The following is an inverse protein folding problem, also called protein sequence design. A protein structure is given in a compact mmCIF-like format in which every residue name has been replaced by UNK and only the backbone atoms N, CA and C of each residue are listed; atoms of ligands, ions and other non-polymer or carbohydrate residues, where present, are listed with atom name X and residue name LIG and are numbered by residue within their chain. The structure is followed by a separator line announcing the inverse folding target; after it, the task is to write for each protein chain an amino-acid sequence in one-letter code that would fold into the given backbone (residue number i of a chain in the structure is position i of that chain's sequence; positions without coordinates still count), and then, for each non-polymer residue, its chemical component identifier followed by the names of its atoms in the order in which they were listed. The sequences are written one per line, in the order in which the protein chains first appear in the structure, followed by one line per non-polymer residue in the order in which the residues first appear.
data_IF_885723514146
#
_entry.id   IF_885723514146
#
_cell.length_a   1.000
_cell.length_b   1.000
_cell.length_c   1.000
_cell.angle_alpha   90.00
_cell.angle_beta   90.00
_cell.angle_gamma   90.00
#
_symmetry.space_group_name_H-M   'P 1'
#
loop_
_entity.id
_entity.type
_entity.pdbx_description
1 polymer ?
#
# COMPACT_ATOMS: atom_id res chain seq x y z
N UNK A 1 -7.05 1.36 -13.66
CA UNK A 1 -5.83 1.12 -13.35
C UNK A 1 -4.91 0.62 -14.04
N UNK A 2 -3.86 0.96 -14.09
CA UNK A 2 -2.45 0.76 -15.48
C UNK A 2 -1.14 1.23 -14.88
N UNK A 3 -0.25 -0.04 -15.24
CA UNK A 3 1.13 0.03 -14.98
C UNK A 3 1.44 1.23 -15.81
N UNK A 4 3.13 1.93 -14.83
CA UNK A 4 3.50 2.65 -15.33
C UNK A 4 4.52 2.66 -15.29
N UNK A 5 5.74 3.29 -15.92
CA UNK A 5 7.03 3.39 -15.18
C UNK A 5 7.21 4.49 -14.46
N UNK A 6 8.73 4.41 -13.59
CA UNK A 6 8.49 5.73 -12.95
C UNK A 6 8.53 7.50 -13.22
N UNK A 7 9.22 7.20 -14.62
CA UNK A 7 9.55 8.67 -15.10
C UNK A 7 7.83 9.53 -16.01
N UNK A 8 7.05 8.63 -15.77
CA UNK A 8 6.07 9.01 -16.61
C UNK A 8 4.80 9.53 -15.14
N UNK A 9 4.77 8.78 -14.03
CA UNK A 9 3.90 9.15 -12.66
C UNK A 9 3.68 10.64 -12.52
N UNK A 10 4.98 11.76 -12.94
CA UNK A 10 4.88 12.80 -12.21
C UNK A 10 3.69 13.48 -13.42
N UNK A 11 3.64 12.91 -14.68
CA UNK A 11 2.71 13.79 -15.21
C UNK A 11 1.48 13.04 -15.96
N UNK A 12 1.10 11.83 -15.30
CA UNK A 12 0.03 10.90 -15.28
C UNK A 12 -1.09 11.67 -15.16
N UNK A 13 -2.38 11.91 -16.09
CA UNK A 13 -3.15 11.76 -16.22
C UNK A 13 -4.28 10.42 -16.13
N UNK A 14 -5.19 10.30 -14.76
CA UNK A 14 -5.54 9.01 -14.90
C UNK A 14 -6.40 8.65 -15.81
N UNK A 15 -6.91 9.63 -16.01
CA UNK A 15 -8.49 9.59 -16.93
C UNK A 15 -7.98 9.73 -18.36
N UNK A 16 -7.04 9.53 -18.42
CA UNK A 16 -6.32 9.42 -20.25
C UNK A 16 -5.94 7.16 -20.56
N UNK A 17 -6.31 6.96 -18.88
CA UNK A 17 -5.92 5.35 -18.99
C UNK A 17 -7.42 4.75 -18.95
N UNK A 18 -7.92 4.14 -20.20
CA UNK A 18 -9.13 3.88 -20.32
C UNK A 18 -9.63 2.20 -20.78
N UNK A 19 -10.22 1.86 -21.08
CA UNK A 19 -10.52 0.53 -21.58
C UNK A 19 -10.01 0.39 -23.00
N UNK A 20 -10.51 1.90 -23.82
CA UNK A 20 -10.49 2.06 -25.11
C UNK A 20 -9.04 2.74 -25.49
N UNK A 21 -8.14 3.00 -24.79
CA UNK A 21 -6.23 4.08 -24.91
C UNK A 21 -5.47 2.99 -24.39
N UNK A 22 -5.51 2.50 -23.66
CA UNK A 22 -4.75 1.10 -22.90
C UNK A 22 -3.91 0.07 -23.44
N UNK A 23 -4.92 -0.32 -24.71
CA UNK A 23 -4.51 -1.62 -25.74
C UNK A 23 -3.46 -0.83 -26.41
N UNK A 24 -3.52 0.22 -27.07
CA UNK A 24 -2.94 0.78 -28.03
C UNK A 24 -1.33 1.05 -27.05
N UNK A 25 -1.25 1.96 -26.01
CA UNK A 25 -0.22 2.21 -25.16
C UNK A 25 0.64 1.17 -25.06
N UNK A 26 0.20 0.29 -24.70
CA UNK A 26 0.45 -1.42 -24.35
C UNK A 26 1.39 -1.77 -25.76
N UNK A 27 0.85 -1.58 -26.83
CA UNK A 27 1.88 -1.92 -28.41
C UNK A 27 2.75 -1.24 -28.66
N UNK A 28 2.53 -0.33 -28.28
CA UNK A 28 3.29 1.32 -28.49
C UNK A 28 4.39 1.45 -27.23
N UNK A 29 4.49 1.08 -26.54
CA UNK A 29 5.33 1.24 -24.97
C UNK A 29 6.28 -0.03 -24.33
N UNK A 30 5.39 -0.99 -24.92
CA UNK A 30 5.38 -2.33 -23.47
C UNK A 30 5.15 -2.33 -22.50
N UNK A 31 5.35 -3.25 -21.60
CA UNK A 31 4.81 -3.74 -20.32
C UNK A 31 5.73 -3.10 -19.41
N UNK A 32 5.18 -1.81 -18.86
CA UNK A 32 6.26 -1.13 -17.67
C UNK A 32 6.34 -2.29 -16.57
N UNK A 33 5.69 -3.48 -16.51
CA UNK A 33 6.46 -4.26 -15.62
C UNK A 33 6.97 -5.47 -15.59
N UNK A 34 7.75 -5.78 -17.23
CA UNK A 34 7.85 -7.36 -17.70
C UNK A 34 8.90 -7.40 -16.86
N UNK A 35 9.82 -6.38 -15.82
CA UNK A 35 10.80 -7.34 -15.01
C UNK A 35 10.19 -7.28 -13.12
N UNK A 36 9.16 -6.71 -13.08
CA UNK A 36 8.45 -7.13 -11.81
C UNK A 36 9.03 -8.09 -10.86
N UNK A 37 9.17 -9.36 -10.88
CA UNK A 37 9.21 -10.28 -10.78
C UNK A 37 10.95 -11.35 -10.83
N UNK A 38 11.63 -10.39 -11.54
CA UNK A 38 13.04 -10.47 -12.00
C UNK A 38 13.98 -10.80 -10.65
N UNK A 39 13.53 -9.50 -9.72
CA UNK A 39 14.50 -9.83 -8.11
C UNK A 39 13.50 -9.06 -7.12
N UNK A 40 13.38 -10.45 -6.17
CA UNK A 40 12.54 -10.61 -5.48
C UNK A 40 12.90 -9.52 -4.40
N UNK A 41 12.14 -8.70 -3.65
CA UNK A 41 13.03 -7.84 -2.97
C UNK A 41 13.22 -8.46 -1.08
N UNK A 42 13.93 -7.97 -0.76
CA UNK A 42 14.29 -8.29 0.73
C UNK A 42 13.45 -7.44 1.72
N UNK A 43 12.75 -7.90 3.04
CA UNK A 43 12.01 -6.93 3.92
C UNK A 43 12.94 -6.94 5.25
N UNK A 44 14.27 -7.62 5.15
CA UNK A 44 14.73 -7.00 6.44
C UNK A 44 14.93 -5.62 6.97
N UNK A 45 15.29 -4.24 6.37
CA UNK A 45 15.32 -3.30 5.71
C UNK A 45 13.92 -2.25 6.72
N UNK A 46 12.85 -3.30 6.40
CA UNK A 46 11.63 -2.63 6.58
C UNK A 46 11.39 -3.13 8.11
N UNK A 47 11.90 -4.76 8.86
CA UNK A 47 11.71 -4.98 9.84
C UNK A 47 12.49 -4.32 11.16
N UNK A 48 13.84 -3.96 10.56
CA UNK A 48 14.58 -3.11 11.03
C UNK A 48 13.99 -1.27 11.39
N UNK A 49 13.47 -0.64 10.25
CA UNK A 49 12.23 0.23 11.09
C UNK A 49 11.00 -0.47 11.66
N UNK A 50 10.63 -1.31 11.58
CA UNK A 50 9.38 -1.64 13.08
C UNK A 50 10.22 -1.60 13.99
N UNK A 51 11.26 -1.98 14.51
CA UNK A 51 11.61 -2.17 15.72
C UNK A 51 12.51 -1.20 16.09
N UNK A 52 13.04 -0.16 15.09
CA UNK A 52 13.16 1.00 15.90
C UNK A 52 12.02 1.74 16.05
N UNK A 53 10.35 2.01 15.68
CA UNK A 53 9.35 2.56 15.80
C UNK A 53 8.61 1.90 17.26
N UNK A 54 9.01 0.68 17.36
CA UNK A 54 8.84 -0.27 18.87
C UNK A 54 9.52 0.81 19.57
N UNK A 55 10.44 1.10 19.51
CA UNK A 55 11.60 1.76 20.39
C UNK A 55 11.03 3.03 21.05
N UNK A 56 10.37 3.70 19.45
CA UNK A 56 10.21 5.00 19.62
C UNK A 56 8.46 5.30 20.49
N UNK A 57 8.05 3.93 20.77
CA UNK A 57 7.09 3.77 21.00
C UNK A 57 5.79 4.19 20.00
N UNK A 58 6.11 3.88 18.74
CA UNK A 58 5.14 3.49 18.04
C UNK A 58 4.87 2.34 17.43
N UNK A 59 3.55 1.58 18.05
CA UNK A 59 3.21 0.53 17.95
C UNK A 59 2.33 0.47 16.32
N UNK A 60 2.09 -0.42 16.31
CA UNK A 60 0.84 -1.27 15.46
C UNK A 60 -0.57 0.07 14.96
N UNK A 61 -0.55 -0.01 13.59
CA UNK A 61 -1.83 1.33 13.34
C UNK A 61 -3.48 0.28 13.50
N UNK A 62 -4.18 1.28 13.28
CA UNK A 62 -5.75 0.58 13.29
C UNK A 62 -6.09 -0.13 12.10
N UNK A 63 -6.56 -1.38 12.29
CA UNK A 63 -7.01 -2.16 10.85
C UNK A 63 -8.70 -1.25 10.67
N UNK A 64 -9.01 -1.36 9.83
CA UNK A 64 -10.72 -1.06 9.31
C UNK A 64 -11.27 -1.65 9.88
N UNK A 65 -12.25 -0.54 10.62
CA UNK A 65 -13.43 -1.28 11.33
C UNK A 65 -14.31 -2.22 11.25
N UNK A 66 -14.15 -2.39 10.17
CA UNK A 66 -15.07 -3.68 9.51
C UNK A 66 -14.23 -5.16 9.23
N UNK A 67 -13.21 -5.31 10.14
CA UNK A 67 -11.90 -6.20 10.05
C UNK A 67 -12.13 -6.65 11.10
N UNK A 68 -12.58 -7.92 11.26
CA UNK A 68 -12.86 -9.54 12.29
C UNK A 68 -11.48 -8.71 13.25
N UNK A 69 -12.18 -9.18 14.21
CA UNK A 69 -11.45 -8.53 15.69
C UNK A 69 -11.11 -10.54 16.03
N UNK A 70 -9.62 -10.74 15.88
CA UNK A 70 -8.80 -11.64 16.53
C UNK A 70 -9.07 -11.90 18.58
N UNK A 71 -9.31 -12.99 18.51
CA UNK A 71 -9.47 -13.36 20.30
C UNK A 71 -8.61 -12.59 21.11
N UNK A 72 -8.82 -11.79 21.92
CA UNK A 72 -7.79 -11.65 23.63
C UNK A 72 -7.61 -9.54 22.65
N UNK A 73 -8.11 -9.23 21.62
CA UNK A 73 -7.65 -7.78 21.39
C UNK A 73 -8.40 -6.76 22.24
N UNK A 74 -7.96 -5.39 22.33
CA UNK A 74 -8.39 -4.65 23.25
C UNK A 74 -9.12 -3.95 22.16
N UNK A 75 -10.30 -2.89 22.64
CA UNK A 75 -11.47 -2.18 22.06
C UNK A 75 -10.87 -1.38 21.21
N UNK A 76 -11.36 -1.53 20.02
CA UNK A 76 -10.30 -0.34 18.66
C UNK A 76 -11.00 0.84 18.06
N UNK A 77 -12.01 1.51 19.91
CA UNK A 77 -13.11 2.67 19.70
C UNK A 77 -11.84 4.06 19.88
N UNK A 78 -11.31 4.32 19.19
CA UNK A 78 -10.92 6.20 19.44
C UNK A 78 -11.00 6.01 21.05
N UNK A 79 -10.11 6.48 21.94
CA UNK A 79 -10.28 6.67 23.15
C UNK A 79 -11.10 7.89 23.79
N UNK A 80 -11.29 8.99 22.81
CA UNK A 80 -12.79 9.79 23.10
C UNK A 80 -13.73 9.67 23.41
N UNK A 81 -13.71 7.91 21.84
CA UNK A 81 -14.97 7.76 21.91
C UNK A 81 -15.58 6.48 23.15
N UNK A 82 -14.33 5.70 23.77
CA UNK A 82 -14.51 5.23 24.60
C UNK A 82 -15.68 5.12 25.75
N UNK A 83 -16.81 4.95 26.07
CA UNK A 83 -17.56 5.15 27.16
C UNK A 83 -16.67 4.02 28.40
N UNK A 84 -16.83 5.53 29.32
CA UNK A 84 -15.70 5.45 30.65
C UNK A 84 -16.73 4.11 31.25
N UNK A 85 -16.34 3.05 32.28
CA UNK A 85 -17.12 2.37 32.97
C UNK A 85 -18.19 2.98 34.10
#
# INVERSE_FOLDING_TARGET
STPLEWTELDGADPREFTVLTVPGRLAATGDPWERFAAEPGDISTLLEWWERDLGNGLGELPFPPDFPKMPGEPPRVQPSRAKKP
#
